data_IF_280489345346
#
_entry.id   IF_280489345346
#
_cell.length_a   1.000
_cell.length_b   1.000
_cell.length_c   1.000
_cell.angle_alpha   90.00
_cell.angle_beta   90.00
_cell.angle_gamma   90.00
#
_symmetry.space_group_name_H-M   'P 1'
#
loop_
_entity.id
_entity.type
_entity.pdbx_description
1 polymer ?
#
# COMPACT_ATOMS: atom_id res chain seq x y z
N UNK A 1 34.48 0.49 3.23
CA UNK A 1 33.63 0.31 2.15
C UNK A 1 32.46 1.46 2.87
N UNK A 2 32.00 1.95 1.91
CA UNK A 2 30.70 2.69 2.68
C UNK A 2 29.52 2.19 1.83
N UNK A 3 28.15 1.71 2.94
CA UNK A 3 27.22 0.59 1.95
C UNK A 3 26.27 2.05 0.77
N UNK A 4 26.30 1.05 -0.49
CA UNK A 4 25.35 2.04 -1.68
C UNK A 4 24.09 2.51 -0.46
N UNK A 5 24.05 3.75 -0.78
CA UNK A 5 22.61 4.31 -1.00
C UNK A 5 22.09 3.76 -2.14
N UNK A 6 20.72 3.37 -2.02
CA UNK A 6 20.06 2.76 -3.57
C UNK A 6 19.13 3.75 -4.09
N UNK A 7 18.79 4.26 -4.99
CA UNK A 7 17.59 5.03 -5.62
C UNK A 7 16.30 4.40 -5.58
N UNK A 8 15.24 5.17 -4.78
CA UNK A 8 13.81 5.06 -4.67
C UNK A 8 13.36 4.58 -6.48
N UNK A 9 12.90 3.26 -6.34
CA UNK A 9 11.57 3.00 -7.15
C UNK A 9 10.80 3.45 -8.27
N UNK A 10 11.86 4.19 -9.24
CA UNK A 10 10.59 4.94 -10.31
C UNK A 10 9.38 4.82 -10.78
N UNK A 11 8.13 5.59 -10.59
CA UNK A 11 6.76 4.91 -11.45
C UNK A 11 6.70 4.53 -12.51
N UNK A 12 5.75 4.00 -13.22
CA UNK A 12 6.06 3.96 -14.86
C UNK A 12 4.96 5.27 -15.12
N UNK A 13 5.56 5.70 -16.55
CA UNK A 13 4.75 6.62 -16.91
C UNK A 13 3.37 6.96 -16.68
N UNK A 14 2.55 5.54 -16.74
CA UNK A 14 1.14 5.36 -16.39
C UNK A 14 0.78 5.89 -15.02
N UNK A 15 1.57 5.32 -13.96
CA UNK A 15 1.43 5.69 -12.53
C UNK A 15 1.75 7.31 -12.18
N UNK A 16 2.81 7.66 -13.43
CA UNK A 16 3.27 9.18 -13.03
C UNK A 16 1.80 10.25 -13.95
N UNK A 17 0.96 9.42 -14.79
CA UNK A 17 -0.08 9.91 -15.34
C UNK A 17 -0.89 10.28 -14.56
N UNK A 18 -1.30 9.09 -13.77
CA UNK A 18 -2.62 8.97 -12.49
C UNK A 18 -1.83 9.87 -11.77
N UNK A 19 -0.97 9.80 -11.12
CA UNK A 19 -0.52 11.04 -10.10
C UNK A 19 -0.49 12.51 -10.46
N UNK A 20 -0.07 12.86 -11.44
CA UNK A 20 -0.51 14.01 -12.18
C UNK A 20 -2.34 14.66 -12.25
N UNK A 21 -2.92 13.58 -12.93
CA UNK A 21 -4.57 14.01 -12.38
C UNK A 21 -4.76 13.97 -11.49
N UNK A 22 -4.51 12.90 -10.40
CA UNK A 22 -4.83 13.73 -8.48
C UNK A 22 -4.08 15.23 -8.25
N UNK A 23 -3.00 15.22 -8.94
CA UNK A 23 -2.48 17.20 -8.49
C UNK A 23 -3.08 17.70 -9.39
N UNK A 24 -3.48 17.95 -10.48
CA UNK A 24 -4.28 18.42 -10.72
C UNK A 24 -5.68 18.82 -10.40
N UNK A 25 -6.57 17.71 -9.89
CA UNK A 25 -7.82 17.53 -9.53
C UNK A 25 -7.86 18.48 -8.18
N UNK A 26 -6.60 18.30 -7.17
CA UNK A 26 -6.16 18.61 -6.05
C UNK A 26 -6.16 20.09 -6.08
N UNK A 27 -5.50 20.80 -7.30
CA UNK A 27 -5.65 22.50 -7.46
C UNK A 27 -6.49 23.16 -8.11
N UNK A 28 -7.83 22.00 -8.26
CA UNK A 28 -9.07 23.13 -8.63
C UNK A 28 -8.99 23.65 -10.14
N UNK A 29 -9.94 24.24 -10.38
CA UNK A 29 -10.15 24.78 -11.57
C UNK A 29 -10.64 24.75 -13.26
N UNK A 30 -10.54 24.63 -14.28
CA UNK A 30 -11.00 24.59 -15.57
C UNK A 30 -10.24 23.08 -15.93
N UNK A 31 -9.36 23.00 -15.84
CA UNK A 31 -8.67 21.60 -15.83
C UNK A 31 -9.07 20.41 -14.95
N UNK A 32 -9.32 21.15 -13.48
CA UNK A 32 -9.94 20.13 -12.73
C UNK A 32 -11.27 19.38 -13.11
N UNK A 33 -11.72 20.36 -13.75
CA UNK A 33 -13.23 20.16 -13.99
C UNK A 33 -13.88 19.21 -15.68
N UNK A 34 -12.46 19.55 -16.10
CA UNK A 34 -12.46 18.54 -17.61
C UNK A 34 -11.85 17.66 -17.40
N UNK A 35 -11.08 17.37 -16.13
CA UNK A 35 -10.74 15.40 -15.53
C UNK A 35 -12.47 14.99 -14.98
N UNK A 36 -12.93 15.52 -14.26
CA UNK A 36 -14.23 15.16 -13.27
C UNK A 36 -15.56 15.12 -14.15
N UNK A 37 -15.37 15.36 -15.78
CA UNK A 37 -16.58 15.68 -16.51
C UNK A 37 -16.88 14.19 -17.11
N UNK A 38 -15.91 12.89 -17.06
CA UNK A 38 -15.74 12.21 -16.92
C UNK A 38 -16.49 11.02 -16.08
N UNK A 39 -16.70 11.69 -14.68
CA UNK A 39 -17.39 10.88 -14.08
C UNK A 39 -16.33 9.61 -12.93
N UNK A 40 -15.24 9.33 -13.30
CA UNK A 40 -14.65 8.35 -13.42
C UNK A 40 -13.83 8.62 -11.49
N UNK A 41 -13.95 7.38 -10.85
CA UNK A 41 -12.84 7.47 -9.80
C UNK A 41 -11.14 7.55 -10.51
N UNK A 42 -10.85 8.46 -9.86
CA UNK A 42 -9.13 9.01 -10.32
C UNK A 42 -8.79 7.32 -9.39
N UNK A 43 -7.61 6.69 -10.32
CA UNK A 43 -6.88 5.87 -9.43
C UNK A 43 -6.11 6.02 -8.42
N UNK A 44 -5.97 5.63 -6.97
CA UNK A 44 -5.21 6.03 -6.25
C UNK A 44 -4.22 5.02 -6.09
N UNK A 45 -2.74 5.09 -6.19
CA UNK A 45 -1.57 4.01 -6.02
C UNK A 45 -1.60 3.80 -4.52
N UNK A 46 -1.97 4.53 -3.64
CA UNK A 46 -2.01 3.69 -2.49
C UNK A 46 -3.26 3.10 -1.86
N UNK A 47 -3.72 2.76 -2.72
CA UNK A 47 -5.01 2.29 -3.12
C UNK A 47 -5.44 1.85 -3.90
N UNK A 48 -4.71 0.39 -3.88
CA UNK A 48 -4.83 -0.96 -5.16
C UNK A 48 -6.40 -1.32 -5.71
N UNK A 49 -7.44 -1.25 -4.70
CA UNK A 49 -8.80 -0.87 -5.08
C UNK A 49 -9.70 -0.61 -5.58
N UNK A 50 -8.76 0.65 -5.44
CA UNK A 50 -9.32 2.23 -6.57
C UNK A 50 -8.91 1.60 -7.93
N UNK A 51 -7.98 0.85 -8.20
CA UNK A 51 -7.46 1.12 -9.57
C UNK A 51 -8.10 0.07 -10.76
N UNK A 52 -9.06 0.54 -11.30
CA UNK A 52 -9.89 -0.39 -12.21
C UNK A 52 -9.30 -0.63 -13.44
N UNK A 53 -7.96 0.00 -14.74
CA UNK A 53 -6.95 -0.38 -15.28
C UNK A 53 -6.64 -1.52 -14.83
N UNK A 54 -6.22 -2.44 -15.03
CA UNK A 54 -5.90 -4.01 -15.07
C UNK A 54 -3.76 -3.50 -15.57
N UNK A 55 -3.90 -2.80 -16.16
CA UNK A 55 -2.31 -2.62 -16.44
C UNK A 55 -1.87 -1.88 -15.61
N UNK A 56 -2.42 -0.78 -14.81
CA UNK A 56 -2.20 0.35 -13.98
C UNK A 56 -1.86 -0.55 -12.74
N UNK A 57 -2.94 -1.22 -12.19
CA UNK A 57 -2.82 -2.15 -10.85
C UNK A 57 -1.46 -3.25 -11.33
N UNK A 58 -1.27 -3.85 -12.05
CA UNK A 58 0.13 -4.38 -12.92
C UNK A 58 1.43 -3.57 -12.39
N UNK A 59 1.07 -2.45 -12.32
CA UNK A 59 2.38 -1.75 -12.90
C UNK A 59 2.51 -0.98 -11.39
N UNK A 60 1.60 -1.34 -10.75
CA UNK A 60 1.88 -0.21 -9.03
C UNK A 60 1.56 -1.86 -8.40
N UNK A 61 1.36 -3.07 -8.64
CA UNK A 61 2.46 -4.18 -8.07
C UNK A 61 3.59 -4.29 -8.26
N UNK A 62 4.32 -4.00 -9.78
CA UNK A 62 5.53 -4.30 -9.71
C UNK A 62 6.65 -3.13 -8.70
N UNK A 63 6.22 -2.20 -8.80
CA UNK A 63 6.38 -1.08 -8.10
C UNK A 63 6.39 -0.94 -6.88
N UNK A 64 5.48 -1.75 -5.91
CA UNK A 64 5.30 -2.09 -4.60
C UNK A 64 6.42 -3.11 -4.62
N UNK A 65 6.34 -4.22 -5.59
CA UNK A 65 7.37 -5.15 -5.17
C UNK A 65 9.03 -4.84 -5.21
N UNK A 66 9.56 -3.69 -6.20
CA UNK A 66 10.75 -3.09 -6.31
C UNK A 66 10.74 -1.86 -4.77
N UNK A 67 9.92 -1.34 -4.70
CA UNK A 67 9.91 -0.81 -3.41
C UNK A 67 10.25 -1.85 -1.86
N UNK A 68 9.46 -2.95 -2.01
CA UNK A 68 9.69 -3.45 -0.56
C UNK A 68 11.21 -3.86 -0.59
N UNK A 69 11.83 -4.06 -2.04
CA UNK A 69 13.31 -4.96 -2.08
C UNK A 69 13.88 -3.49 -1.44
N UNK A 70 13.52 -2.33 -1.99
CA UNK A 70 14.18 -1.07 -1.58
C UNK A 70 14.24 -0.89 -0.33
N UNK A 71 12.99 -1.04 0.25
CA UNK A 71 12.85 -0.71 1.70
C UNK A 71 13.67 -1.84 2.96
N UNK A 72 13.59 -2.92 2.60
CA UNK A 72 14.24 -3.78 2.95
C UNK A 72 16.07 -3.98 2.80
N UNK A 73 16.70 -3.32 2.07
CA UNK A 73 17.88 -3.32 1.50
C UNK A 73 18.37 -1.32 2.64
N UNK A 74 17.74 -0.37 2.41
CA UNK A 74 17.79 0.49 3.48
C UNK A 74 17.35 1.00 4.05
N UNK A 75 16.42 0.05 5.15
CA UNK A 75 16.12 0.60 5.97
C UNK A 75 15.29 -0.75 7.15
N UNK A 76 15.33 -1.79 6.80
CA UNK A 76 15.52 -2.92 7.47
C UNK A 76 17.02 -3.64 8.15
N UNK A 77 17.16 -3.42 9.60
CA UNK A 77 18.21 -3.43 10.51
C UNK A 77 18.36 -5.01 11.43
N UNK A 78 17.65 -5.11 11.35
CA UNK A 78 16.95 -6.69 12.21
C UNK A 78 16.37 -7.53 11.14
N UNK A 79 16.05 -8.65 11.03
CA UNK A 79 15.48 -9.94 10.54
C UNK A 79 13.74 -9.44 10.77
N UNK A 80 13.55 -8.68 11.97
CA UNK A 80 12.41 -8.98 12.27
C UNK A 80 11.40 -7.45 11.59
N UNK A 81 12.37 -6.57 11.41
CA UNK A 81 12.23 -5.48 10.81
C UNK A 81 11.74 -5.69 9.00
N UNK A 82 12.43 -6.76 8.67
CA UNK A 82 12.37 -7.13 7.04
C UNK A 82 10.22 -7.17 6.73
N UNK A 83 9.96 -6.51 5.78
CA UNK A 83 8.98 -7.04 5.15
C UNK A 83 8.99 -8.40 4.34
N UNK A 84 8.35 -9.80 5.03
CA UNK A 84 8.32 -11.10 4.33
C UNK A 84 8.00 -11.01 2.82
N UNK A 85 8.82 -12.24 2.00
CA UNK A 85 8.16 -12.24 0.84
C UNK A 85 7.42 -12.60 0.53
N UNK A 86 6.20 -13.04 1.50
CA UNK A 86 4.73 -13.55 1.52
C UNK A 86 3.95 -12.22 1.68
N UNK A 87 4.62 -11.34 1.87
CA UNK A 87 4.05 -10.26 1.91
C UNK A 87 2.74 -9.32 0.73
N UNK A 88 2.72 -10.43 -0.45
CA UNK A 88 1.06 -10.28 -1.02
C UNK A 88 0.15 -11.06 -0.84
N UNK A 89 0.18 -12.39 0.33
CA UNK A 89 -0.93 -13.06 0.95
C UNK A 89 -1.11 -12.35 2.09
N UNK A 90 -0.59 -10.74 2.52
CA UNK A 90 -0.90 -10.19 4.06
C UNK A 90 -1.62 -8.71 3.64
N UNK A 91 -3.17 -8.86 3.16
CA UNK A 91 -4.05 -7.56 2.86
C UNK A 91 -3.77 -6.33 3.50
N UNK A 92 -3.28 -6.62 5.18
CA UNK A 92 -2.80 -5.72 5.99
C UNK A 92 -1.36 -4.86 4.89
N UNK A 93 -0.46 -6.16 5.32
CA UNK A 93 0.69 -5.40 4.31
C UNK A 93 0.93 -4.82 3.16
N UNK A 94 0.27 -4.79 2.75
CA UNK A 94 -0.80 -4.82 0.86
C UNK A 94 -0.56 -3.34 1.39
N UNK A 95 -2.01 -3.16 1.75
CA UNK A 95 -2.13 -1.62 2.25
C UNK A 95 -1.39 -0.67 2.93
N UNK A 96 -0.53 -1.17 3.70
CA UNK A 96 0.28 -0.24 4.80
C UNK A 96 1.15 0.21 3.29
N UNK A 97 2.25 -1.26 3.33
CA UNK A 97 3.29 -0.45 2.10
C UNK A 97 2.06 0.19 0.97
N UNK A 98 1.22 -0.19 0.36
CA UNK A 98 1.08 0.77 -0.81
C UNK A 98 1.09 2.76 -0.25
N UNK A 99 0.51 2.81 0.92
CA UNK A 99 0.60 4.12 1.77
C UNK A 99 1.81 4.69 1.83
N UNK A 100 3.16 3.51 2.56
CA UNK A 100 4.36 4.06 2.60
C UNK A 100 5.43 4.47 1.88
N UNK A 101 4.61 3.27 0.22
CA UNK A 101 5.57 3.95 -0.64
C UNK A 101 5.13 5.19 -1.28
N UNK A 102 4.08 5.27 -1.50
CA UNK A 102 3.00 6.52 -1.84
C UNK A 102 3.31 8.14 -1.34
N UNK A 103 3.70 7.75 0.08
CA UNK A 103 4.36 9.16 0.98
C UNK A 103 5.31 9.49 1.03
N UNK A 104 6.11 8.32 0.70
CA UNK A 104 8.09 7.96 0.07
C UNK A 104 8.23 9.07 -1.20
N UNK A 105 7.68 8.70 -2.10
CA UNK A 105 7.37 9.28 -3.25
C UNK A 105 7.06 10.75 -3.30
N UNK A 106 6.14 10.44 -2.91
CA UNK A 106 5.21 12.24 -2.60
C UNK A 106 6.31 12.92 -1.76
N UNK A 107 6.77 12.83 -0.99
CA UNK A 107 8.23 13.35 0.04
C UNK A 107 9.49 13.81 -1.04
N UNK A 108 9.41 12.90 -1.95
CA UNK A 108 11.15 12.67 -2.67
C UNK A 108 10.52 13.69 -3.32
N UNK A 109 9.77 14.70 -4.61
CA UNK A 109 8.81 14.85 -5.29
C UNK A 109 8.53 16.62 -4.70
N UNK A 110 9.05 16.52 -3.05
CA UNK A 110 8.92 17.73 -2.54
C UNK A 110 10.24 18.79 -2.71
N UNK A 111 9.75 20.12 -2.55
CA UNK A 111 10.55 21.20 -2.97
C UNK A 111 11.84 21.70 -1.75
N UNK A 112 10.68 20.76 -0.31
CA UNK A 112 11.68 21.13 0.66
C UNK A 112 12.10 19.50 1.48
N UNK A 113 12.62 19.61 2.40
CA UNK A 113 13.54 18.57 3.01
C UNK A 113 12.28 18.21 4.23
N UNK A 114 11.24 19.03 4.49
CA UNK A 114 10.04 18.98 5.29
C UNK A 114 9.61 17.27 5.18
N UNK A 115 8.82 16.98 4.17
CA UNK A 115 8.26 15.62 3.78
C UNK A 115 8.98 15.03 3.91
N UNK A 116 10.42 14.38 3.65
CA UNK A 116 11.21 13.76 3.72
C UNK A 116 11.25 13.61 4.80
N UNK A 117 11.54 14.34 6.23
CA UNK A 117 11.90 14.14 7.53
C UNK A 117 10.61 13.45 8.30
N UNK A 118 9.65 14.09 7.92
CA UNK A 118 8.02 13.46 8.21
C UNK A 118 8.21 12.31 8.43
N UNK A 119 8.51 11.93 6.59
CA UNK A 119 8.14 10.08 6.78
C UNK A 119 9.36 9.23 7.45
N UNK A 120 10.53 10.12 7.97
CA UNK A 120 11.23 9.01 8.38
C UNK A 120 11.04 9.25 10.16
N UNK A 121 10.23 10.35 10.40
CA UNK A 121 10.21 10.49 11.69
C UNK A 121 9.00 10.02 12.04
N UNK A 122 7.62 9.50 10.91
CA UNK A 122 6.75 9.58 11.36
C UNK A 122 6.06 8.19 10.47
N UNK A 123 6.19 8.06 9.42
CA UNK A 123 5.80 6.98 8.55
C UNK A 123 6.20 5.71 8.65
N UNK A 124 7.34 5.73 8.70
CA UNK A 124 8.44 4.80 8.64
C UNK A 124 8.12 3.80 9.71
N UNK A 125 8.64 4.60 11.23
CA UNK A 125 8.25 3.98 12.38
C UNK A 125 7.22 3.56 12.70
N UNK A 126 6.35 4.27 12.23
CA UNK A 126 4.72 3.67 12.57
C UNK A 126 4.22 2.38 11.91
N UNK A 127 4.71 2.34 10.40
CA UNK A 127 4.64 1.47 9.55
C UNK A 127 5.22 -0.03 10.04
N UNK A 128 6.49 0.30 10.92
CA UNK A 128 7.22 -0.85 11.30
C UNK A 128 6.73 -1.19 12.59
N UNK A 129 6.06 -0.60 13.84
CA UNK A 129 5.31 -0.74 14.74
C UNK A 129 3.87 -1.52 14.57
N UNK A 130 3.37 -1.45 13.60
CA UNK A 130 1.91 -1.70 13.21
C UNK A 130 1.96 -2.74 12.77
N UNK A 131 2.70 -2.98 11.66
CA UNK A 131 2.47 -4.54 10.72
C UNK A 131 3.84 -5.44 11.51
N UNK A 132 4.31 -4.90 13.12
CA UNK A 132 5.23 -5.70 13.55
C UNK A 132 5.08 -6.93 13.44
N UNK A 133 3.57 -7.40 14.03
CA UNK A 133 3.11 -8.79 14.27
C UNK A 133 2.77 -9.86 12.75
N UNK A 134 2.40 -8.93 11.56
CA UNK A 134 1.97 -8.82 10.43
C UNK A 134 3.33 -9.60 9.37
N UNK A 135 4.40 -8.86 10.01
CA UNK A 135 5.93 -9.27 9.39
C UNK A 135 6.60 -10.71 10.04
N UNK A 136 6.53 -10.72 11.22
CA UNK A 136 7.13 -12.02 12.05
C UNK A 136 5.65 -13.24 12.04
N UNK A 137 5.13 -13.45 11.65
CA UNK A 137 4.10 -14.50 11.30
C UNK A 137 4.35 -14.98 10.61
N UNK A 138 5.35 -15.17 9.51
CA UNK A 138 6.05 -15.72 8.68
C UNK A 138 7.14 -16.44 8.52
N UNK A 139 8.11 -16.19 9.21
CA UNK A 139 9.85 -16.45 9.51
C UNK A 139 10.24 -17.38 8.81
N UNK A 140 9.51 -18.92 8.69
CA UNK A 140 9.59 -20.44 8.17
C UNK A 140 8.83 -20.52 6.80
N UNK A 141 7.21 -20.16 7.26
CA UNK A 141 6.49 -20.25 6.34
C UNK A 141 5.27 -18.99 6.88
N UNK A 142 4.37 -19.10 5.31
CA UNK A 142 3.45 -18.33 5.43
C UNK A 142 2.44 -18.90 6.42
N UNK A 143 1.66 -17.63 7.32
CA UNK A 143 1.00 -18.34 8.40
C UNK A 143 -0.50 -17.24 8.21
N UNK A 144 -1.68 -18.07 7.98
CA UNK A 144 -3.02 -17.16 7.47
C UNK A 144 -3.49 -16.65 8.77
N UNK A 145 -3.98 -15.22 8.83
CA UNK A 145 -3.51 -14.13 9.77
C UNK A 145 -4.61 -15.18 11.45
N UNK A 146 -4.08 -14.45 12.34
CA UNK A 146 -4.87 -15.23 13.70
C UNK A 146 -6.19 -15.03 13.75
N UNK A 147 -6.71 -14.30 13.45
CA UNK A 147 -7.95 -13.67 13.71
C UNK A 147 -8.91 -14.87 12.51
N UNK A 148 -8.18 -15.40 11.87
CA UNK A 148 -9.02 -16.23 10.38
C UNK A 148 -10.15 -17.40 10.70
N UNK A 149 -9.77 -17.73 11.79
CA UNK A 149 -10.91 -18.83 12.98
C UNK A 149 -12.00 -17.92 13.59
N UNK A 150 -12.23 -17.04 13.85
CA UNK A 150 -12.88 -15.73 14.18
C UNK A 150 -13.90 -15.66 13.21
N UNK A 151 -13.11 -14.74 12.65
CA UNK A 151 -13.83 -14.78 10.69
C UNK A 151 -14.47 -15.56 10.32
N UNK A 152 -14.53 -16.69 10.13
CA UNK A 152 -15.09 -18.45 9.21
C UNK A 152 -16.34 -18.10 10.45
N UNK A 153 -16.14 -18.46 11.99
CA UNK A 153 -17.36 -18.17 12.80
C UNK A 153 -18.44 -17.18 12.51
N UNK A 154 -17.93 -16.08 12.28
CA UNK A 154 -18.79 -14.83 12.13
C UNK A 154 -19.64 -14.98 10.98
N UNK A 155 -18.76 -15.66 9.56
CA UNK A 155 -19.62 -16.02 7.90
C UNK A 155 -20.56 -17.22 8.36
N UNK A 156 -20.43 -18.02 9.46
CA UNK A 156 -21.36 -19.18 9.50
C UNK A 156 -22.32 -18.76 10.20
N UNK A 157 -22.06 -17.62 11.33
CA UNK A 157 -23.17 -17.35 12.44
C UNK A 157 -24.46 -16.20 11.34
N UNK A 158 -23.98 -15.31 10.44
CA UNK A 158 -24.54 -14.76 9.47
C UNK A 158 -25.50 -15.37 8.72
N UNK A 159 -24.92 -16.32 8.09
CA UNK A 159 -25.30 -17.42 7.58
C UNK A 159 -26.77 -18.25 7.90
N UNK A 160 -26.62 -18.70 9.12
CA UNK A 160 -27.64 -19.49 9.84
C UNK A 160 -28.59 -18.34 10.39
N UNK A 161 -28.56 -17.41 10.07
CA UNK A 161 -29.23 -16.48 10.44
C UNK A 161 -30.58 -16.22 9.08
N UNK A 162 -29.93 -16.61 8.04
CA UNK A 162 -30.90 -16.63 6.82
C UNK A 162 -32.05 -17.19 6.45
N UNK A 163 -31.02 -18.71 6.74
CA UNK A 163 -31.96 -19.65 6.86
C UNK A 163 -33.46 -19.79 7.64
N UNK A 164 -33.19 -19.31 8.72
CA UNK A 164 -34.65 -19.50 9.58
C UNK A 164 -35.40 -18.17 9.76
N UNK A 165 -35.56 -17.32 8.78
CA UNK A 165 -36.35 -16.47 7.97
C UNK A 165 -37.56 -17.13 7.30
N UNK A 166 -37.07 -17.85 6.67
CA UNK A 166 -37.74 -18.43 5.44
C UNK A 166 -38.95 -19.90 6.20
N UNK A 167 -38.96 -20.09 7.40
CA UNK A 167 -39.81 -21.18 8.02
C UNK A 167 -40.59 -20.46 8.87
N UNK A 168 -41.50 -19.71 8.63
CA UNK A 168 -42.96 -19.13 9.56
C UNK A 168 -43.95 -18.85 8.04
#
# INVERSE_FOLDING_TARGET
MVAPLEPFPEPSERMLAALIDLAVVARGGGPAEAILVNGEILPRLWDITSIADPDLRGDTWQWLDAFVIWLNSQHAWYSADHTPPCWPEHPGLIRELSTLAALRYQAGEALGPMPLEEWHRYALPSYLDRSADQRRACDEKHQPWPGRAAHTRHLVSDGGAAAKSDRS
#
